data_IF_182365332174
#
_entry.id   IF_182365332174
#
_cell.length_a   1.000
_cell.length_b   1.000
_cell.length_c   1.000
_cell.angle_alpha   90.00
_cell.angle_beta   90.00
_cell.angle_gamma   90.00
#
_symmetry.space_group_name_H-M   'P 1'
#
loop_
_entity.id
_entity.type
_entity.pdbx_description
1 polymer ?
#
# COMPACT_ATOMS: atom_id res chain seq x y z
N UNK A 1 23.82 9.49 16.89
CA UNK A 1 21.98 9.27 16.71
C UNK A 1 21.35 9.88 15.80
N UNK A 2 20.84 10.18 14.28
CA UNK A 2 20.27 10.82 13.68
C UNK A 2 18.99 11.01 14.25
N UNK A 3 19.33 12.54 14.23
CA UNK A 3 18.08 13.45 14.93
C UNK A 3 16.88 13.60 14.22
N UNK A 4 15.65 13.29 15.13
CA UNK A 4 14.53 13.80 14.85
C UNK A 4 14.05 15.17 14.64
N UNK A 5 14.02 15.53 13.08
CA UNK A 5 13.51 16.52 12.54
C UNK A 5 13.45 16.66 11.10
N UNK A 6 12.70 16.09 10.58
CA UNK A 6 11.61 16.38 9.35
C UNK A 6 10.62 15.09 9.34
N UNK A 7 9.71 15.03 10.14
CA UNK A 7 8.55 14.18 10.38
C UNK A 7 7.63 14.85 9.72
N UNK A 8 7.10 14.21 8.63
CA UNK A 8 5.92 15.12 7.88
C UNK A 8 4.57 14.58 8.44
N UNK A 9 4.40 13.29 9.31
CA UNK A 9 3.30 12.73 9.85
C UNK A 9 2.63 11.71 8.44
N UNK A 10 3.49 11.78 7.65
CA UNK A 10 2.94 11.29 6.42
C UNK A 10 3.30 9.38 5.92
N UNK A 11 4.26 9.08 6.84
CA UNK A 11 5.35 7.98 6.88
C UNK A 11 4.51 6.45 7.85
N UNK A 12 3.85 5.60 7.09
CA UNK A 12 2.51 4.77 7.78
C UNK A 12 4.23 3.85 8.04
N UNK A 13 4.22 3.02 9.31
CA UNK A 13 4.94 1.82 9.34
C UNK A 13 3.99 0.91 9.05
N UNK A 14 4.85 0.05 8.21
CA UNK A 14 4.33 -1.08 7.72
C UNK A 14 5.17 -2.52 8.49
N UNK A 15 5.99 -2.18 9.23
CA UNK A 15 6.86 -3.38 9.42
C UNK A 15 6.35 -4.65 10.20
N UNK A 16 6.57 -5.85 9.79
CA UNK A 16 5.92 -7.19 9.96
C UNK A 16 4.41 -7.40 9.23
N UNK A 17 4.07 -6.70 9.13
CA UNK A 17 3.20 -7.02 7.84
C UNK A 17 3.75 -7.82 6.62
N UNK A 18 3.13 -8.73 6.23
CA UNK A 18 3.58 -9.60 5.14
C UNK A 18 2.89 -8.57 3.89
N UNK A 19 3.96 -8.65 2.95
CA UNK A 19 3.53 -7.42 1.75
C UNK A 19 2.83 -8.03 1.11
N UNK A 20 2.39 -9.20 0.42
CA UNK A 20 1.51 -9.89 -0.01
C UNK A 20 -0.24 -9.30 0.54
N UNK A 21 -0.05 -9.72 1.96
CA UNK A 21 -0.99 -9.72 2.57
C UNK A 21 -1.55 -8.02 2.75
N UNK A 22 -0.59 -6.89 3.11
CA UNK A 22 -0.60 -5.15 2.99
C UNK A 22 -1.10 -5.23 1.53
N UNK A 23 -0.86 -5.48 0.54
CA UNK A 23 -1.18 -5.52 -0.80
C UNK A 23 -2.71 -5.93 -1.35
N UNK A 24 -2.73 -6.99 -0.80
CA UNK A 24 -3.87 -7.40 -0.90
C UNK A 24 -5.22 -6.37 -0.16
N UNK A 25 -4.74 -6.25 1.12
CA UNK A 25 -5.70 -5.01 1.91
C UNK A 25 -5.79 -3.93 0.93
N UNK A 26 -4.80 -3.09 0.74
CA UNK A 26 -4.81 -2.26 -0.36
C UNK A 26 -5.40 -2.04 -1.18
N UNK A 27 -5.54 -3.50 -2.42
CA UNK A 27 -6.24 -3.39 -3.23
C UNK A 27 -7.81 -3.51 -3.42
N UNK A 28 -8.37 -4.38 -2.40
CA UNK A 28 -9.32 -4.67 -1.66
C UNK A 28 -10.20 -2.98 -1.28
N UNK A 29 -9.34 -2.12 -0.69
CA UNK A 29 -9.60 -1.16 -0.26
C UNK A 29 -9.67 0.23 -0.49
N UNK A 30 -8.93 0.25 -2.31
CA UNK A 30 -8.67 1.27 -3.20
C UNK A 30 -9.71 1.31 -4.32
N UNK A 31 -10.13 2.32 -4.93
CA UNK A 31 -11.00 3.25 -5.60
C UNK A 31 -10.68 2.45 -7.50
N UNK A 32 -11.87 2.01 -7.75
CA UNK A 32 -11.28 2.42 -9.47
C UNK A 32 -10.50 3.06 -10.28
N UNK A 33 -9.14 2.94 -11.13
CA UNK A 33 -8.50 3.89 -11.30
C UNK A 33 -9.37 5.02 -12.64
N UNK A 34 -9.38 5.95 -12.80
CA UNK A 34 -10.49 6.84 -13.09
C UNK A 34 -10.44 6.77 -14.86
N UNK A 35 -9.33 6.51 -15.34
CA UNK A 35 -9.41 6.32 -16.71
C UNK A 35 -9.43 4.58 -16.89
N UNK A 36 -10.14 3.73 -16.32
CA UNK A 36 -10.66 2.40 -16.48
C UNK A 36 -11.96 2.19 -16.94
N UNK A 37 -12.21 1.70 -18.12
CA UNK A 37 -13.35 1.43 -18.80
C UNK A 37 -14.21 0.37 -18.33
N UNK A 38 -15.25 0.56 -17.35
CA UNK A 38 -16.04 -0.69 -17.01
C UNK A 38 -15.67 -1.03 -15.46
N UNK A 39 -15.82 -1.83 -15.27
CA UNK A 39 -15.72 -2.97 -13.78
C UNK A 39 -14.66 -3.46 -13.87
N UNK A 40 -13.77 -3.07 -12.60
CA UNK A 40 -12.25 -3.94 -11.98
C UNK A 40 -12.36 -4.81 -12.23
N UNK A 41 -11.27 -5.60 -12.84
CA UNK A 41 -11.24 -7.50 -12.71
C UNK A 41 -11.11 -7.72 -11.58
N UNK A 42 -11.84 -9.19 -10.83
CA UNK A 42 -10.95 -9.87 -9.74
C UNK A 42 -10.22 -9.52 -8.92
N UNK A 43 -9.51 -9.60 -8.08
CA UNK A 43 -8.25 -9.21 -7.49
C UNK A 43 -7.63 -10.88 -7.71
N UNK A 44 -6.62 -10.99 -8.51
CA UNK A 44 -6.04 -12.05 -9.09
C UNK A 44 -4.48 -11.99 -7.92
N UNK A 45 -4.11 -12.32 -6.89
CA UNK A 45 -3.38 -12.26 -6.04
C UNK A 45 -1.85 -12.57 -6.13
N UNK A 46 -1.95 -13.89 -7.44
CA UNK A 46 -0.77 -14.26 -8.34
C UNK A 46 -0.46 -13.78 -9.14
N UNK A 47 -0.75 -13.16 -10.33
CA UNK A 47 -0.68 -12.11 -10.54
C UNK A 47 -0.43 -10.15 -9.88
N UNK A 48 -1.05 -10.20 -9.60
CA UNK A 48 -0.38 -8.73 -8.74
C UNK A 48 0.38 -8.96 -7.93
N UNK A 49 1.12 -10.35 -7.04
CA UNK A 49 2.18 -10.40 -6.67
C UNK A 49 3.30 -10.42 -7.97
N UNK A 50 3.40 -11.23 -8.84
CA UNK A 50 4.49 -10.78 -9.98
C UNK A 50 4.28 -9.39 -10.37
N UNK A 51 3.56 -8.46 -10.56
CA UNK A 51 3.52 -7.20 -10.58
C UNK A 51 4.49 -6.26 -9.49
N UNK A 52 3.96 -6.67 -8.36
CA UNK A 52 5.16 -6.20 -7.51
C UNK A 52 6.58 -6.54 -7.62
N UNK A 53 7.20 -7.82 -7.59
CA UNK A 53 8.15 -8.57 -8.16
C UNK A 53 9.28 -7.50 -9.26
N UNK A 54 8.18 -7.53 -10.40
CA UNK A 54 8.66 -6.27 -11.22
C UNK A 54 9.03 -5.07 -11.15
N UNK A 55 7.84 -4.24 -10.45
CA UNK A 55 8.41 -2.95 -9.85
C UNK A 55 9.41 -2.96 -8.88
N UNK A 56 9.13 -3.58 -7.93
CA UNK A 56 10.45 -3.87 -6.76
C UNK A 56 12.30 -4.28 -7.45
N UNK A 57 12.09 -5.03 -8.97
CA UNK A 57 13.15 -5.46 -9.34
C UNK A 57 13.51 -3.96 -9.96
N UNK A 58 12.33 -3.36 -10.35
CA UNK A 58 13.26 -1.97 -11.33
C UNK A 58 13.40 -1.00 -10.39
N UNK A 59 13.60 -1.13 -8.70
CA UNK A 59 13.30 -0.21 -8.51
C UNK A 59 12.02 1.15 -8.00
N UNK A 60 11.11 0.27 -8.25
CA UNK A 60 9.87 1.09 -8.18
C UNK A 60 8.50 0.64 -7.54
N UNK A 61 7.48 1.82 -7.01
CA UNK A 61 6.26 1.43 -6.17
C UNK A 61 5.36 1.21 -7.24
N UNK A 62 4.09 0.46 -7.02
CA UNK A 62 3.24 0.27 -7.30
C UNK A 62 2.33 1.25 -7.88
N UNK A 63 1.53 1.37 -8.92
CA UNK A 63 0.77 2.97 -9.53
C UNK A 63 -0.30 2.48 -9.37
N UNK A 64 -0.86 1.73 -11.06
CA UNK A 64 -2.51 0.99 -11.23
C UNK A 64 -1.93 -0.47 -11.26
N UNK A 65 -2.87 -1.47 -10.42
CA UNK A 65 -2.99 -2.94 -10.13
C UNK A 65 -4.48 -2.91 -10.66
N UNK A 66 -4.59 -3.80 -11.04
CA UNK A 66 -6.28 -4.39 -11.84
C UNK A 66 -6.99 -3.18 -11.34
N UNK A 67 -6.67 -2.52 -12.25
CA UNK A 67 -8.13 -1.67 -12.87
C UNK A 67 -8.08 -0.61 -11.12
N UNK A 68 -7.36 -0.59 -10.18
CA UNK A 68 -7.20 -0.13 -8.86
C UNK A 68 -6.12 0.69 -8.77
N UNK A 69 -6.54 2.16 -8.56
CA UNK A 69 -5.08 3.30 -7.98
C UNK A 69 -4.63 2.79 -6.51
N UNK A 70 -3.42 2.88 -6.57
CA UNK A 70 -2.48 2.76 -5.61
C UNK A 70 -1.76 3.75 -5.26
N UNK A 71 -0.77 3.77 -5.83
CA UNK A 71 0.64 4.80 -5.60
C UNK A 71 1.22 4.40 -4.41
N UNK A 72 1.69 3.44 -4.13
CA UNK A 72 2.50 2.95 -2.98
C UNK A 72 3.79 2.44 -3.54
N UNK A 73 4.67 2.20 -2.34
CA UNK A 73 5.94 1.89 -2.38
C UNK A 73 6.15 1.12 -0.81
N UNK A 74 5.33 0.05 -1.13
CA UNK A 74 5.83 -1.23 -0.08
C UNK A 74 7.13 -1.91 0.09
N UNK A 75 8.03 -1.91 -0.51
CA UNK A 75 9.30 -2.52 0.06
C UNK A 75 10.27 -2.71 0.99
N UNK A 76 9.97 -1.31 1.45
CA UNK A 76 10.47 -1.02 2.83
C UNK A 76 9.77 -1.43 4.01
N UNK A 77 10.03 -0.82 5.42
CA UNK A 77 9.45 -0.83 6.34
C UNK A 77 8.52 -0.28 7.01
N UNK A 78 8.33 1.17 5.96
CA UNK A 78 7.32 2.47 5.95
C UNK A 78 7.41 2.63 4.70
N UNK A 79 6.43 3.01 4.91
CA UNK A 79 5.67 3.91 2.89
C UNK A 79 4.92 4.69 3.15
N UNK A 80 4.53 5.73 2.49
CA UNK A 80 3.91 6.72 2.25
C UNK A 80 2.47 7.08 1.73
N UNK A 81 1.75 7.60 2.95
CA UNK A 81 0.55 6.94 2.25
C UNK A 81 -0.04 7.96 0.90
N UNK A 82 0.14 9.47 1.00
CA UNK A 82 0.10 10.42 -0.08
C UNK A 82 -0.54 9.93 -1.52
N UNK A 83 0.32 9.37 -2.06
CA UNK A 83 0.06 9.04 -2.97
C UNK A 83 -1.42 8.43 -3.22
N UNK A 84 -1.50 7.05 -2.32
CA UNK A 84 -2.73 6.34 -2.01
C UNK A 84 -4.04 7.07 -1.72
N UNK A 85 -4.06 8.10 -0.73
CA UNK A 85 -5.20 9.02 0.03
C UNK A 85 -5.49 9.93 -1.48
N UNK A 86 -4.52 10.52 -2.10
CA UNK A 86 -5.05 11.62 -2.85
C UNK A 86 -5.93 11.03 -4.05
N UNK A 87 -6.02 9.37 -4.18
CA UNK A 87 -6.80 9.08 -4.84
C UNK A 87 -7.90 8.03 -3.91
N UNK A 88 -7.98 7.75 -3.11
CA UNK A 88 -8.31 7.04 -2.68
C UNK A 88 -9.48 7.48 -1.22
N UNK A 89 -9.24 8.80 -0.98
CA UNK A 89 -9.48 9.43 0.50
C UNK A 89 -8.87 9.54 1.69
N UNK A 90 -8.33 10.84 2.27
CA UNK A 90 -7.72 11.39 3.06
C UNK A 90 -7.67 10.14 3.94
N UNK A 91 -6.27 9.40 4.81
CA UNK A 91 -6.22 8.91 5.90
C UNK A 91 -6.64 7.33 5.53
N UNK A 92 -6.73 7.10 4.30
CA UNK A 92 -7.39 5.32 3.99
C UNK A 92 -6.53 4.85 4.18
N UNK A 93 -5.68 5.13 3.70
CA UNK A 93 -3.78 3.84 3.74
C UNK A 93 -3.82 3.56 5.25
N UNK A 94 -3.75 4.49 6.01
CA UNK A 94 -3.49 4.32 7.60
C UNK A 94 -4.94 3.86 8.34
N UNK A 95 -5.84 3.79 7.79
CA UNK A 95 -6.84 2.78 7.94
C UNK A 95 -7.09 1.61 7.82
N UNK A 96 -6.86 1.27 6.26
CA UNK A 96 -6.04 0.18 6.08
C UNK A 96 -4.88 -1.08 7.12
N UNK A 97 -3.71 -0.09 7.31
CA UNK A 97 -3.01 -0.66 7.61
C UNK A 97 -3.14 -0.53 9.52
N UNK A 98 -3.98 -0.11 9.51
CA UNK A 98 -4.56 -0.32 11.12
C UNK A 98 -5.42 -1.33 11.52
N UNK A 99 -5.99 -1.79 10.50
CA UNK A 99 -6.83 -3.22 10.69
C UNK A 99 -6.21 -4.43 10.70
N UNK A 100 -4.97 -4.29 9.69
CA UNK A 100 -3.67 -5.39 9.67
C UNK A 100 -3.44 -5.46 10.79
N UNK A 101 -2.76 -4.03 11.51
CA UNK A 101 -2.00 -3.98 12.72
C UNK A 101 -2.92 -5.04 14.07
N UNK A 102 -4.33 -4.95 13.83
CA UNK A 102 -4.80 -5.90 14.36
C UNK A 102 -4.46 -7.10 14.62
N UNK A 103 -4.05 -7.94 13.03
CA UNK A 103 -3.65 -9.47 13.44
C UNK A 103 -1.99 -9.44 13.16
N UNK A 104 -1.36 -8.05 12.56
CA UNK A 104 0.02 -8.00 12.65
C UNK A 104 0.42 -7.01 13.86
N UNK A 105 0.36 -7.06 15.14
CA UNK A 105 0.68 -6.32 16.37
C UNK A 105 1.94 -5.95 16.28
N UNK A 106 2.47 -4.83 16.21
CA UNK A 106 3.93 -4.49 16.40
C UNK A 106 4.25 -4.76 18.05
N UNK A 107 4.94 -6.19 18.24
CA UNK A 107 4.77 -6.68 19.56
C UNK A 107 5.31 -5.76 20.76
N UNK A 108 4.58 -5.23 21.64
CA UNK A 108 4.48 -5.18 22.96
C UNK A 108 5.84 -5.89 23.26
N UNK A 109 7.09 -5.81 23.03
CA UNK A 109 7.81 -6.31 24.66
C UNK A 109 7.91 -6.21 25.78
#
# INVERSE_FOLDING_TARGET
MPSTRNYDGHLINIYGIPKRELLEALLRNALTARDYKGNPPPINMGRVWKEYEMAEAQNKGLWEVCGRTLLVDIRFDTMTSKGYDSFNGEGWCLYVVNKLRKKYPLNPR
#
